data_IF_156926465859
#
_entry.id   IF_156926465859
#
_cell.length_a   1.000
_cell.length_b   1.000
_cell.length_c   1.000
_cell.angle_alpha   90.00
_cell.angle_beta   90.00
_cell.angle_gamma   90.00
#
_symmetry.space_group_name_H-M   'P 1'
#
loop_
_entity.id
_entity.type
_entity.pdbx_description
1 polymer ?
#
# COMPACT_ATOMS: atom_id res chain seq x y z
N UNK A 1 4.63 20.33 -14.41
CA UNK A 1 5.29 21.03 -12.75
C UNK A 1 5.96 19.71 -12.62
N UNK A 2 6.88 19.99 -12.11
CA UNK A 2 7.65 18.77 -11.45
C UNK A 2 7.40 18.14 -10.12
N UNK A 3 6.54 16.98 -9.84
CA UNK A 3 6.02 16.51 -8.87
C UNK A 3 7.33 15.30 -7.79
N UNK A 4 8.46 15.56 -8.31
CA UNK A 4 9.64 14.31 -8.05
C UNK A 4 9.79 14.41 -6.52
N UNK A 5 9.86 15.77 -5.45
CA UNK A 5 10.24 15.63 -4.26
C UNK A 5 9.24 16.17 -2.92
N UNK A 6 8.11 15.94 -3.14
CA UNK A 6 7.02 16.71 -2.01
C UNK A 6 6.38 15.75 -1.61
N UNK A 7 5.95 15.36 -0.33
CA UNK A 7 5.30 14.16 0.15
C UNK A 7 3.92 15.46 0.93
N UNK A 8 2.85 15.39 0.10
CA UNK A 8 1.64 16.07 0.76
C UNK A 8 0.76 15.12 1.47
N UNK A 9 0.30 15.22 2.66
CA UNK A 9 -0.51 14.15 3.43
C UNK A 9 -1.73 15.01 3.88
N UNK A 10 -2.98 15.10 3.66
CA UNK A 10 -3.79 15.84 4.44
C UNK A 10 -4.49 15.26 5.48
N UNK A 11 -4.29 16.33 6.42
CA UNK A 11 -4.32 16.05 7.86
C UNK A 11 -5.83 15.43 8.29
N UNK A 12 -5.50 13.77 9.23
CA UNK A 12 -7.19 13.17 9.00
C UNK A 12 -6.48 11.94 10.40
N UNK A 13 -6.81 10.95 10.77
CA UNK A 13 -6.43 10.11 11.94
C UNK A 13 -5.13 9.53 11.45
N UNK A 14 -4.31 9.37 12.87
CA UNK A 14 -2.78 8.84 12.58
C UNK A 14 -3.06 7.77 11.46
N UNK A 15 -4.11 6.97 11.73
CA UNK A 15 -3.70 5.55 10.78
C UNK A 15 -4.58 6.16 9.43
N UNK A 16 -4.86 7.14 9.08
CA UNK A 16 -5.03 7.61 7.72
C UNK A 16 -3.90 8.21 6.87
N UNK A 17 -3.32 9.16 7.72
CA UNK A 17 -1.83 9.86 7.72
C UNK A 17 -0.93 8.74 6.97
N UNK A 18 -0.69 7.78 7.74
CA UNK A 18 0.12 7.14 7.96
C UNK A 18 -0.01 6.27 6.46
N UNK A 19 -1.49 5.34 5.95
CA UNK A 19 -1.62 4.68 4.82
C UNK A 19 -1.55 5.85 3.81
N UNK A 20 -1.26 7.26 3.69
CA UNK A 20 -1.11 7.92 2.66
C UNK A 20 0.30 8.28 2.70
N UNK A 21 0.63 8.07 3.75
CA UNK A 21 2.03 8.62 4.09
C UNK A 21 2.90 7.51 2.74
N UNK A 22 2.77 6.09 3.07
CA UNK A 22 2.95 4.71 2.23
C UNK A 22 3.13 5.08 0.91
N UNK A 23 1.35 5.71 0.54
CA UNK A 23 0.78 5.86 -0.99
C UNK A 23 1.68 6.87 -1.40
N UNK A 24 1.87 8.21 -1.30
CA UNK A 24 3.22 9.28 -1.97
C UNK A 24 3.95 8.67 -1.82
N UNK A 25 4.70 7.96 -0.71
CA UNK A 25 6.45 7.55 -0.46
C UNK A 25 5.82 6.24 -2.40
N UNK A 26 4.84 5.69 -2.35
CA UNK A 26 5.08 4.90 -3.73
C UNK A 26 5.14 5.68 -5.27
N UNK A 27 4.58 6.77 -4.85
CA UNK A 27 4.55 8.04 -6.02
C UNK A 27 5.92 8.47 -6.21
N UNK A 28 6.39 8.91 -5.08
CA UNK A 28 8.21 9.50 -5.18
C UNK A 28 8.90 8.67 -5.78
N UNK A 29 8.94 7.46 -5.02
CA UNK A 29 9.96 6.40 -5.47
C UNK A 29 10.09 5.74 -6.55
N UNK A 30 9.04 5.71 -7.54
CA UNK A 30 8.24 5.06 -9.04
C UNK A 30 8.13 5.96 -9.67
N UNK A 31 8.01 7.16 -10.03
CA UNK A 31 7.40 7.89 -10.63
C UNK A 31 8.03 9.29 -10.16
N UNK A 32 9.48 9.39 -10.86
CA UNK A 32 10.78 10.40 -10.92
C UNK A 32 10.41 10.45 -12.46
N UNK A 33 9.45 11.56 -13.03
CA UNK A 33 9.31 11.82 -14.81
C UNK A 33 8.44 12.94 -15.08
N UNK A 34 9.11 13.20 -16.20
CA UNK A 34 8.49 14.42 -16.56
C UNK A 34 7.09 13.95 -17.43
N UNK A 35 6.20 14.12 -16.60
CA UNK A 35 4.71 13.73 -16.63
C UNK A 35 3.67 14.86 -17.78
N UNK A 36 4.33 15.57 -18.94
CA UNK A 36 4.01 16.16 -19.99
C UNK A 36 3.26 15.50 -21.06
N UNK A 37 1.45 15.12 -20.76
CA UNK A 37 0.99 14.61 -21.52
C UNK A 37 1.00 12.68 -21.28
N UNK A 38 0.30 12.96 -19.99
CA UNK A 38 0.24 11.30 -19.59
C UNK A 38 -0.83 10.82 -20.21
N UNK A 39 -1.43 9.50 -20.56
CA UNK A 39 -2.76 9.34 -21.13
C UNK A 39 -3.46 8.79 -19.93
N UNK A 40 -4.73 8.63 -19.96
CA UNK A 40 -5.57 8.89 -18.35
C UNK A 40 -5.27 7.00 -17.93
N UNK A 41 -5.39 6.31 -18.45
CA UNK A 41 -4.52 4.61 -18.34
C UNK A 41 -3.50 5.14 -17.73
N UNK A 42 -2.63 5.28 -18.21
CA UNK A 42 -1.11 5.21 -17.48
C UNK A 42 -1.52 6.23 -15.85
N UNK A 43 -1.86 6.82 -15.52
CA UNK A 43 -2.58 7.92 -14.60
C UNK A 43 -2.69 6.58 -13.45
N UNK A 44 -4.01 6.09 -14.22
CA UNK A 44 -4.73 4.44 -13.43
C UNK A 44 -3.60 3.64 -13.01
N UNK A 45 -2.41 3.59 -13.78
CA UNK A 45 -1.90 2.18 -13.84
C UNK A 45 -0.62 2.82 -12.59
N UNK A 46 -0.49 4.25 -12.44
CA UNK A 46 0.32 4.89 -11.40
C UNK A 46 -0.10 4.75 -10.05
N UNK A 47 -1.64 4.76 -10.31
CA UNK A 47 -2.25 5.35 -8.91
C UNK A 47 -2.75 3.81 -8.22
N UNK A 48 -2.72 2.31 -9.21
CA UNK A 48 -2.86 1.21 -8.77
C UNK A 48 -1.19 0.73 -8.08
N UNK A 49 0.06 0.76 -8.89
CA UNK A 49 1.12 0.95 -8.22
C UNK A 49 1.55 1.32 -7.06
N UNK A 50 0.94 2.69 -6.78
CA UNK A 50 1.53 3.28 -5.59
C UNK A 50 0.41 2.87 -4.09
N UNK A 51 -1.09 2.21 -4.40
CA UNK A 51 -1.48 1.73 -3.63
C UNK A 51 -1.06 0.41 -3.11
N UNK A 52 -0.89 -0.52 -4.28
CA UNK A 52 0.07 -1.64 -4.05
C UNK A 52 1.43 -1.36 -3.23
N UNK A 53 1.79 -0.95 -3.41
CA UNK A 53 3.09 -0.42 -2.51
C UNK A 53 2.37 -0.23 -1.18
N UNK A 54 1.63 0.66 -1.25
CA UNK A 54 1.24 1.32 0.00
C UNK A 54 0.98 0.18 0.76
N UNK A 55 0.26 -0.71 0.43
CA UNK A 55 0.07 -2.02 1.12
C UNK A 55 1.00 -2.80 1.69
N UNK A 56 2.05 -2.80 0.77
CA UNK A 56 3.08 -3.92 1.36
C UNK A 56 3.93 -3.10 1.88
N UNK A 57 4.56 -1.85 2.12
CA UNK A 57 4.81 -1.08 2.62
C UNK A 57 4.23 -1.10 4.38
N UNK A 58 3.15 -0.61 4.81
CA UNK A 58 2.76 -0.34 5.42
C UNK A 58 1.75 -1.57 6.55
N UNK A 59 2.01 -2.72 5.71
CA UNK A 59 1.96 -3.88 6.29
C UNK A 59 3.06 -4.98 5.56
N UNK A 60 4.04 -5.18 5.97
CA UNK A 60 5.21 -6.17 5.10
C UNK A 60 4.99 -7.80 5.22
N UNK A 61 5.00 -7.80 4.33
CA UNK A 61 4.61 -9.36 3.94
C UNK A 61 5.26 -10.18 5.27
N UNK A 62 6.95 -10.21 4.95
CA UNK A 62 7.69 -11.17 6.17
C UNK A 62 7.43 -10.74 7.61
N UNK A 63 6.79 -9.66 7.72
CA UNK A 63 6.35 -9.45 9.14
C UNK A 63 5.02 -10.26 9.33
N UNK A 64 3.99 -10.26 8.61
CA UNK A 64 2.86 -10.84 8.23
C UNK A 64 2.91 -12.31 8.64
N UNK A 65 3.85 -13.07 7.86
CA UNK A 65 4.38 -14.25 7.79
C UNK A 65 4.75 -15.16 9.12
N UNK A 66 4.80 -13.88 10.15
CA UNK A 66 5.27 -14.56 11.50
C UNK A 66 4.13 -14.62 12.48
N UNK A 67 3.16 -13.92 12.30
CA UNK A 67 1.99 -13.93 13.25
C UNK A 67 1.29 -15.42 12.80
N UNK A 68 0.50 -15.86 14.03
CA UNK A 68 -0.09 -16.96 14.50
C UNK A 68 -1.31 -16.39 14.77
N UNK A 69 -2.70 -17.03 14.88
CA UNK A 69 -4.25 -16.38 15.08
C UNK A 69 -4.09 -15.00 15.77
N UNK A 70 -4.03 -14.01 14.89
CA UNK A 70 -4.23 -12.61 14.67
C UNK A 70 -5.78 -12.79 14.26
N UNK A 71 -6.09 -11.84 15.11
CA UNK A 71 -7.46 -11.32 13.88
C UNK A 71 -7.14 -9.74 13.34
N UNK A 72 -8.65 -9.40 12.92
CA UNK A 72 -7.88 -7.92 11.94
C UNK A 72 -7.92 -6.92 12.91
N UNK A 73 -8.10 -6.84 14.57
CA UNK A 73 -7.78 -5.43 15.04
C UNK A 73 -6.44 -5.25 15.59
N UNK A 74 -5.82 -6.95 15.53
CA UNK A 74 -4.45 -7.06 15.97
C UNK A 74 -3.42 -6.30 14.67
N UNK A 75 -3.97 -6.35 13.66
CA UNK A 75 -3.50 -6.16 12.50
C UNK A 75 -3.29 -4.63 12.51
N UNK A 76 -4.92 -4.22 12.94
CA UNK A 76 -4.69 -2.40 12.75
C UNK A 76 -4.24 -1.99 13.72
N UNK A 77 -3.98 -2.43 15.04
CA UNK A 77 -3.49 -1.94 16.06
C UNK A 77 -1.80 -2.42 15.99
N UNK A 78 -1.42 -3.42 15.52
CA UNK A 78 -0.02 -3.56 15.33
C UNK A 78 0.49 -2.72 13.82
N UNK A 79 0.40 -2.46 12.77
CA UNK A 79 0.31 -1.34 11.84
C UNK A 79 -0.30 0.09 11.72
N UNK A 80 -0.93 0.52 12.62
CA UNK A 80 -1.70 1.43 12.84
C UNK A 80 -2.16 1.34 11.08
N UNK A 81 -3.18 1.01 10.95
CA UNK A 81 -3.78 0.81 9.81
C UNK A 81 -5.56 0.83 9.90
N UNK A 82 -6.28 1.64 9.22
CA UNK A 82 -7.62 1.34 9.00
C UNK A 82 -8.27 0.10 8.91
N UNK A 83 -9.55 -0.50 9.14
CA UNK A 83 -9.88 -1.81 8.88
C UNK A 83 -9.93 -1.92 7.79
N UNK A 84 -10.14 -1.46 6.59
CA UNK A 84 -10.59 -1.84 5.24
C UNK A 84 -9.40 -2.00 5.03
N UNK A 85 -8.25 -1.16 5.17
CA UNK A 85 -6.73 -1.26 4.50
C UNK A 85 -5.97 -2.53 5.22
N UNK A 86 -6.43 -3.22 5.99
CA UNK A 86 -5.84 -4.43 6.98
C UNK A 86 -6.61 -5.41 6.59
N UNK A 87 -8.29 -5.03 6.03
CA UNK A 87 -9.12 -6.75 5.30
C UNK A 87 -8.45 -6.55 4.48
N UNK A 88 -7.96 -5.80 3.31
CA UNK A 88 -7.49 -5.53 1.51
C UNK A 88 -6.26 -6.11 1.55
N UNK A 89 -5.23 -6.09 2.49
CA UNK A 89 -3.69 -6.36 2.92
C UNK A 89 -4.32 -8.01 3.05
N UNK A 90 -4.93 -8.36 4.20
CA UNK A 90 -4.63 -10.19 4.65
C UNK A 90 -5.46 -10.52 3.14
N UNK A 91 -6.31 -10.16 2.19
CA UNK A 91 -7.40 -10.83 1.59
C UNK A 91 -5.82 -10.75 0.49
N UNK A 92 -5.41 -9.73 0.44
CA UNK A 92 -3.99 -9.95 -1.12
C UNK A 92 -2.89 -10.98 -0.12
N UNK A 93 -2.81 -10.90 0.84
CA UNK A 93 -1.70 -12.15 1.25
C UNK A 93 -2.28 -13.78 1.00
N UNK A 94 -3.43 -13.87 1.20
CA UNK A 94 -4.50 -15.24 1.21
C UNK A 94 -4.07 -15.67 -0.10
N UNK A 95 -4.20 -14.32 -0.83
CA UNK A 95 -4.16 -14.63 -2.42
C UNK A 95 -3.07 -15.14 -2.99
N UNK A 96 -1.71 -15.09 -2.66
CA UNK A 96 -0.32 -15.26 -2.46
C UNK A 96 -0.27 -17.03 -2.13
N UNK A 97 -0.86 -17.02 -1.17
CA UNK A 97 -0.57 -18.40 -0.36
C UNK A 97 -2.09 -19.81 -1.59
N UNK A 98 -3.00 -19.17 -1.89
CA UNK A 98 -3.24 -19.90 -2.64
C UNK A 98 -3.08 -20.08 -4.44
N UNK A 99 -2.40 -19.17 -4.64
CA UNK A 99 -1.03 -19.36 -5.82
C UNK A 99 -0.47 -19.59 -6.40
N UNK A 100 0.06 -19.85 -4.97
CA UNK A 100 1.73 -20.24 -4.84
C UNK A 100 1.75 -21.92 -4.24
N UNK A 101 0.34 -22.30 -4.11
CA UNK A 101 0.46 -23.47 -3.43
C UNK A 101 -0.28 -24.18 -4.65
N UNK A 102 -0.75 -23.95 -5.44
CA UNK A 102 -1.07 -24.32 -7.21
C UNK A 102 0.17 -24.74 -7.94
N UNK A 103 1.71 -24.17 -7.35
CA UNK A 103 2.34 -24.26 -8.50
C UNK A 103 4.04 -25.02 -8.02
N UNK A 104 3.33 -25.59 -6.73
CA UNK A 104 4.73 -26.29 -5.73
C UNK A 104 4.71 -27.82 -5.88
#
# INVERSE_FOLDING_TARGET
>A
MDHGNDIRIRRSTKQKEWQLFGHELGHSLRHCGHQLKMHPLFKELQEYQANYFAYHFCIPTFMLDKLINYTVKDIMALFNVENDFALRRLEMHKGKFLIGGLIS
#
